data_IF_594956653058
#
_entry.id   IF_594956653058
#
_cell.length_a   1.000
_cell.length_b   1.000
_cell.length_c   1.000
_cell.angle_alpha   90.00
_cell.angle_beta   90.00
_cell.angle_gamma   90.00
#
_symmetry.space_group_name_H-M   'P 1'
#
loop_
_entity.id
_entity.type
_entity.pdbx_description
1 polymer ?
#
# COMPACT_ATOMS: atom_id res chain seq x y z
N UNK A 1 11.10 2.40 -16.79
CA UNK A 1 9.35 2.17 -17.03
C UNK A 1 8.47 3.58 -16.92
N UNK A 2 7.86 3.73 -18.01
CA UNK A 2 6.95 4.93 -17.38
C UNK A 2 5.70 4.82 -18.22
N UNK A 3 4.99 5.14 -17.10
CA UNK A 3 3.45 4.58 -16.63
C UNK A 3 2.89 6.15 -16.04
N UNK A 4 1.74 6.08 -16.72
CA UNK A 4 1.09 7.55 -16.56
C UNK A 4 -0.20 7.35 -15.84
N UNK A 5 0.10 8.26 -14.27
CA UNK A 5 -0.57 8.22 -13.26
C UNK A 5 -1.90 8.60 -13.67
N UNK A 6 -2.47 9.29 -14.27
CA UNK A 6 -3.43 10.13 -15.17
C UNK A 6 -4.71 8.77 -15.44
N UNK A 7 -4.03 7.56 -15.86
CA UNK A 7 -4.89 6.52 -16.31
C UNK A 7 -5.56 5.62 -15.46
N UNK A 8 -5.05 5.92 -13.94
CA UNK A 8 -5.34 4.71 -12.68
C UNK A 8 -5.75 5.85 -11.63
N UNK A 9 -5.97 7.17 -12.01
CA UNK A 9 -6.66 7.92 -10.75
C UNK A 9 -7.65 7.66 -10.53
N UNK A 10 -8.47 7.46 -9.48
CA UNK A 10 -10.10 6.94 -9.33
C UNK A 10 -10.49 5.96 -10.15
N UNK A 11 -9.76 4.83 -11.10
CA UNK A 11 -10.43 3.73 -11.49
C UNK A 11 -9.93 2.65 -11.23
N UNK A 12 -11.28 2.40 -10.49
CA UNK A 12 -11.12 0.98 -10.14
C UNK A 12 -10.76 -0.46 -11.05
N UNK A 13 -9.64 -0.92 -10.89
CA UNK A 13 -9.23 -1.86 -11.54
C UNK A 13 -8.60 -2.93 -10.45
N UNK A 14 -9.36 -4.30 -10.46
CA UNK A 14 -8.46 -5.15 -9.23
C UNK A 14 -7.71 -6.07 -9.85
N UNK A 15 -7.76 -5.94 -10.88
CA UNK A 15 -7.14 -6.96 -11.99
C UNK A 15 -5.73 -6.88 -11.71
N UNK A 16 -4.76 -8.21 -12.14
CA UNK A 16 -3.03 -7.93 -11.70
C UNK A 16 -2.66 -6.61 -12.60
N UNK A 17 -3.16 -6.70 -14.01
CA UNK A 17 -2.64 -5.60 -14.96
C UNK A 17 -2.95 -4.36 -14.45
N UNK A 18 -4.15 -3.73 -13.75
CA UNK A 18 -4.36 -2.91 -13.71
C UNK A 18 -3.75 -2.39 -12.10
N UNK A 19 -2.94 -3.41 -11.03
CA UNK A 19 -2.75 -2.93 -9.89
C UNK A 19 -1.37 -3.21 -9.60
N UNK A 20 -0.43 -4.24 -10.09
CA UNK A 20 0.52 -4.53 -10.25
C UNK A 20 1.71 -3.41 -10.88
N UNK A 21 1.90 -2.66 -11.77
CA UNK A 21 2.44 -1.83 -12.48
C UNK A 21 2.32 -0.89 -11.55
N UNK A 22 0.95 -0.37 -11.48
CA UNK A 22 0.86 1.01 -10.32
C UNK A 22 1.52 0.94 -8.99
N UNK A 23 1.50 -0.42 -8.56
CA UNK A 23 2.17 -0.79 -7.17
C UNK A 23 3.80 -0.59 -6.93
N UNK A 24 4.17 -0.89 -8.15
CA UNK A 24 5.72 -0.99 -8.30
C UNK A 24 5.98 0.60 -8.82
N UNK A 25 5.29 0.82 -9.70
CA UNK A 25 5.71 2.78 -9.81
C UNK A 25 5.74 3.82 -8.36
N UNK A 26 4.34 3.39 -7.89
CA UNK A 26 4.48 3.86 -6.35
C UNK A 26 5.71 3.83 -5.30
N UNK A 27 5.93 2.52 -5.10
CA UNK A 27 7.00 2.32 -4.39
C UNK A 27 8.87 2.81 -5.23
N UNK A 28 9.01 2.66 -6.22
CA UNK A 28 9.78 3.38 -6.87
C UNK A 28 10.21 5.03 -6.67
N UNK A 29 8.65 5.62 -6.68
CA UNK A 29 8.79 6.84 -6.91
C UNK A 29 8.66 7.81 -5.24
N UNK A 30 8.59 7.01 -4.12
CA UNK A 30 8.27 6.87 -2.88
C UNK A 30 9.84 7.13 -2.11
N UNK A 31 9.77 7.84 -1.28
CA UNK A 31 10.74 8.11 -0.15
C UNK A 31 10.73 7.21 1.19
N UNK A 32 9.91 7.08 1.40
CA UNK A 32 9.82 5.96 2.40
C UNK A 32 8.47 5.31 2.45
N UNK A 33 8.21 4.87 3.40
CA UNK A 33 7.05 3.70 3.79
C UNK A 33 5.59 4.74 4.19
N UNK A 34 5.73 5.67 4.78
CA UNK A 34 4.54 6.23 5.36
C UNK A 34 4.17 7.02 3.80
N UNK A 35 4.88 7.43 3.06
CA UNK A 35 5.16 8.59 2.20
C UNK A 35 4.53 7.48 1.02
N UNK A 36 5.20 5.71 0.49
CA UNK A 36 4.46 4.96 -0.29
C UNK A 36 2.88 4.52 0.20
N UNK A 37 2.56 4.76 1.06
CA UNK A 37 0.96 4.02 1.99
C UNK A 37 0.07 4.86 1.14
N UNK A 38 0.75 6.60 1.57
CA UNK A 38 0.44 7.95 1.12
C UNK A 38 -0.09 7.95 -0.21
N UNK A 39 0.25 7.49 -0.91
CA UNK A 39 0.48 7.66 -2.31
C UNK A 39 -0.65 6.55 -2.94
N UNK A 40 -0.16 5.04 -2.60
CA UNK A 40 -1.72 4.25 -2.92
C UNK A 40 -2.55 4.52 -2.56
N UNK A 41 -2.95 5.12 -1.58
CA UNK A 41 -4.47 5.21 -0.37
C UNK A 41 -4.81 6.55 -1.39
N UNK A 42 -4.11 7.70 -1.82
CA UNK A 42 -4.21 8.55 -2.23
C UNK A 42 -4.69 7.99 -3.87
N UNK A 43 -4.59 8.02 -4.68
CA UNK A 43 -4.46 7.72 -6.39
C UNK A 43 -6.38 7.36 -6.41
N UNK A 44 -6.87 6.62 -4.88
CA UNK A 44 -8.53 6.61 -5.26
C UNK A 44 -8.87 5.42 -6.28
N UNK A 45 -7.75 4.50 -6.42
CA UNK A 45 -8.20 3.45 -7.30
C UNK A 45 -8.60 2.47 -5.93
N UNK A 46 -8.58 0.81 -6.26
CA UNK A 46 -8.43 -0.55 -5.44
C UNK A 46 -7.03 -0.09 -4.30
N UNK A 47 -7.87 0.68 -3.42
CA UNK A 47 -6.63 1.15 -2.28
C UNK A 47 -6.39 0.10 -1.06
N UNK A 48 -6.78 -0.72 -0.93
CA UNK A 48 -6.72 -1.63 -0.15
C UNK A 48 -5.99 -2.84 -0.56
N UNK A 49 -6.05 -3.00 -1.84
CA UNK A 49 -5.18 -4.26 -2.48
C UNK A 49 -4.16 -3.56 -3.09
N UNK A 50 -4.03 -2.65 -3.91
CA UNK A 50 -2.92 -1.51 -3.85
C UNK A 50 -2.16 -1.21 -2.53
N UNK A 51 -2.88 -1.09 -1.63
CA UNK A 51 -1.82 -0.84 -0.18
C UNK A 51 -1.75 -1.89 0.89
N UNK A 52 -1.85 -2.96 0.26
CA UNK A 52 -1.47 -4.19 0.66
C UNK A 52 0.08 -4.58 0.01
N UNK A 53 -0.44 -4.24 -1.49
CA UNK A 53 0.66 -4.81 -2.14
C UNK A 53 2.15 -4.00 -2.08
N UNK A 54 1.75 -2.38 -2.09
CA UNK A 54 2.41 -1.75 -2.22
C UNK A 54 3.37 -1.30 -0.57
N UNK A 55 2.61 -1.90 0.60
CA UNK A 55 2.64 -2.04 2.58
C UNK A 55 3.81 -3.35 2.06
N UNK A 56 3.75 -4.31 1.22
CA UNK A 56 4.60 -5.75 1.54
C UNK A 56 6.08 -5.20 0.47
N UNK A 57 5.95 -4.67 -0.20
CA UNK A 57 7.18 -3.95 -1.00
C UNK A 57 8.34 -2.90 0.20
N UNK A 58 7.28 -1.89 0.12
CA UNK A 58 7.80 -0.77 1.46
C UNK A 58 8.15 -0.81 2.32
N UNK A 59 7.57 -1.96 2.98
CA UNK A 59 8.07 -2.69 4.31
C UNK A 59 9.70 -3.06 4.24
N UNK A 60 9.63 -3.96 3.21
CA UNK A 60 11.14 -4.76 2.50
C UNK A 60 12.50 -3.89 2.61
N UNK A 61 11.90 -2.39 2.10
CA UNK A 61 13.00 -1.29 1.71
C UNK A 61 13.46 -0.19 2.62
N UNK A 62 12.02 0.51 3.32
CA UNK A 62 11.95 0.94 4.79
C UNK A 62 11.84 0.57 6.06
N UNK A 63 11.13 -0.36 6.36
CA UNK A 63 10.80 -1.07 7.21
C UNK A 63 9.36 -0.12 7.76
N UNK A 64 8.57 -0.69 9.01
CA UNK A 64 7.33 -0.33 8.96
C UNK A 64 7.57 1.22 10.07
N UNK A 65 7.02 2.15 10.16
CA UNK A 65 7.19 2.97 11.66
C UNK A 65 6.37 2.34 12.29
N UNK A 66 6.86 2.43 13.75
CA UNK A 66 6.74 1.53 14.94
C UNK A 66 5.12 2.16 15.41
N UNK A 67 5.08 3.46 15.21
CA UNK A 67 3.74 4.34 15.71
C UNK A 67 2.84 3.95 14.79
N UNK A 68 2.95 3.17 13.36
CA UNK A 68 2.04 2.87 12.39
C UNK A 68 1.45 1.77 12.38
N UNK A 69 2.54 0.82 12.73
CA UNK A 69 2.43 -1.01 13.02
C UNK A 69 0.90 -0.39 14.37
N UNK A 70 1.72 -0.16 15.36
CA UNK A 70 0.87 -0.29 16.76
C UNK A 70 -0.59 0.89 16.25
N UNK A 71 -0.64 1.59 15.77
CA UNK A 71 -1.72 1.90 15.07
C UNK A 71 -2.76 1.01 14.15
N UNK A 72 -2.21 0.48 13.43
CA UNK A 72 -3.17 -0.99 12.84
C UNK A 72 -3.67 -1.72 13.53
N UNK A 73 -2.39 -2.33 14.52
CA UNK A 73 -2.85 -3.56 15.55
C UNK A 73 -4.12 -2.89 16.39
N UNK A 74 -4.19 -2.06 16.82
CA UNK A 74 -5.69 -1.26 17.72
C UNK A 74 -7.05 -1.49 16.48
N UNK A 75 -6.78 -1.22 15.51
CA UNK A 75 -7.68 -1.58 14.57
C UNK A 75 -8.56 -3.07 14.45
N UNK A 76 -7.25 -4.09 14.95
CA UNK A 76 -7.74 -5.40 14.99
C UNK A 76 -8.43 -6.03 15.94
N UNK A 77 -9.77 -7.12 15.44
CA UNK A 77 -10.55 -7.47 16.58
C UNK A 77 -10.00 -8.23 17.20
N UNK A 78 -9.93 -8.52 18.58
CA UNK A 78 -9.26 -9.50 19.50
C UNK A 78 -8.97 -10.83 19.08
N UNK A 79 -9.56 -11.52 18.40
CA UNK A 79 -9.57 -13.15 17.87
C UNK A 79 -8.32 -12.71 16.26
N UNK A 80 -8.42 -11.99 15.74
CA UNK A 80 -7.41 -11.63 15.04
C UNK A 80 -5.86 -11.33 15.81
N UNK A 81 -6.01 -10.59 16.88
CA UNK A 81 -4.79 -10.15 17.78
C UNK A 81 -4.05 -11.92 18.00
N UNK A 82 -5.15 -12.91 18.44
CA UNK A 82 -4.73 -13.97 18.81
C UNK A 82 -3.94 -15.08 18.01
N UNK A 83 -3.92 -14.50 16.89
CA UNK A 83 -2.94 -15.37 15.67
C UNK A 83 -2.03 -14.92 15.97
N UNK A 84 -0.99 -14.04 16.15
CA UNK A 84 -0.14 -13.34 16.24
C UNK A 84 1.26 -14.35 17.19
N UNK A 85 -0.09 -14.94 18.27
CA UNK A 85 1.05 -15.16 19.51
C UNK A 85 1.51 -16.89 19.39
#
# INVERSE_FOLDING_TARGET
>A
FQLNLDDYQNIFDETCQGTVPVALWIVMHSCSFEDAIRQAVSLGADADTLGAIVGSMAEAIWGIPERMEQQALDYLPLDMKQVLE
#
